data_IF_610143004160
#
_entry.id   IF_610143004160
#
_cell.length_a   1.000
_cell.length_b   1.000
_cell.length_c   1.000
_cell.angle_alpha   90.00
_cell.angle_beta   90.00
_cell.angle_gamma   90.00
#
_symmetry.space_group_name_H-M   'P 1'
#
loop_
_entity.id
_entity.type
_entity.pdbx_description
1 polymer ?
#
# COMPACT_ATOMS: atom_id res chain seq x y z
N UNK A 1 4.55 -46.87 1.95
CA UNK A 1 5.85 -46.10 1.26
C UNK A 1 5.92 -45.30 0.00
N UNK A 2 5.31 -46.04 -0.60
CA UNK A 2 5.55 -45.56 -2.22
C UNK A 2 4.55 -44.32 -2.18
N UNK A 3 3.75 -44.37 -1.79
CA UNK A 3 2.74 -43.20 -2.07
C UNK A 3 3.24 -41.80 -1.54
N UNK A 4 3.74 -42.15 -0.12
CA UNK A 4 4.25 -40.83 0.28
C UNK A 4 5.47 -40.27 -0.19
N UNK A 5 5.72 -40.89 -1.06
CA UNK A 5 7.38 -40.29 -2.02
C UNK A 5 6.95 -39.48 -2.89
N UNK A 6 5.60 -40.15 -3.63
CA UNK A 6 4.77 -39.31 -4.96
C UNK A 6 4.22 -38.26 -4.25
N UNK A 7 3.67 -38.27 -3.52
CA UNK A 7 3.21 -36.73 -2.49
C UNK A 7 4.13 -35.54 -2.26
N UNK A 8 5.15 -36.29 -1.57
CA UNK A 8 6.44 -35.33 -1.88
C UNK A 8 7.27 -34.56 -2.91
N UNK A 9 6.89 -35.58 -3.48
CA UNK A 9 7.53 -35.40 -5.21
C UNK A 9 6.47 -34.24 -5.61
N UNK A 10 4.98 -34.65 -5.89
CA UNK A 10 4.15 -33.64 -6.12
C UNK A 10 4.21 -31.82 -5.82
N UNK A 11 4.83 -32.14 -4.48
CA UNK A 11 4.67 -30.50 -3.62
C UNK A 11 5.79 -29.89 -3.92
N UNK A 12 7.16 -30.67 -4.53
CA UNK A 12 7.99 -30.33 -5.09
C UNK A 12 8.51 -29.52 -6.58
N UNK A 13 7.54 -30.57 -7.80
CA UNK A 13 7.57 -30.48 -8.87
C UNK A 13 6.17 -29.07 -9.23
N UNK A 14 5.23 -29.26 -8.53
CA UNK A 14 3.99 -28.27 -8.62
C UNK A 14 4.71 -27.78 -7.19
N UNK A 15 4.93 -26.43 -7.03
CA UNK A 15 5.34 -25.26 -6.81
C UNK A 15 3.59 -25.02 -6.63
N UNK A 16 2.75 -24.79 -5.43
CA UNK A 16 1.74 -24.27 -5.61
C UNK A 16 1.10 -23.28 -6.83
N UNK A 17 0.44 -24.00 -8.00
CA UNK A 17 -0.47 -22.94 -8.54
C UNK A 17 -1.05 -21.61 -8.18
N UNK A 18 -0.13 -20.40 -8.42
CA UNK A 18 -0.98 -19.35 -7.39
C UNK A 18 -1.96 -19.15 -7.60
N UNK A 19 -3.13 -18.76 -6.81
CA UNK A 19 -4.41 -18.75 -6.22
C UNK A 19 -4.21 -16.96 -6.75
N UNK A 20 -4.92 -17.03 -7.83
CA UNK A 20 -5.35 -15.55 -8.01
C UNK A 20 -6.18 -14.98 -6.76
N UNK A 21 -5.49 -13.38 -6.03
CA UNK A 21 -6.46 -12.76 -5.41
C UNK A 21 -6.56 -11.54 -6.14
N UNK A 22 -8.25 -11.07 -5.56
CA UNK A 22 -8.70 -10.02 -6.27
C UNK A 22 -8.38 -9.16 -4.95
N UNK A 23 -7.34 -7.99 -5.53
CA UNK A 23 -7.35 -6.89 -4.83
C UNK A 23 -7.88 -6.11 -4.88
N UNK A 24 -7.72 -4.57 -4.38
CA UNK A 24 -8.61 -3.05 -4.85
C UNK A 24 -7.94 -2.76 -5.83
N UNK A 25 -6.53 -2.87 -6.59
CA UNK A 25 -5.96 -2.68 -7.59
C UNK A 25 -6.04 -3.33 -9.07
N UNK A 26 -7.22 -4.65 -8.72
CA UNK A 26 -7.15 -5.58 -9.40
C UNK A 26 -7.09 -7.24 -9.87
N UNK A 27 -6.76 -7.85 -10.91
CA UNK A 27 -6.38 -9.23 -10.48
C UNK A 27 -5.17 -9.06 -10.60
N UNK A 28 -4.29 -9.93 -9.25
CA UNK A 28 -3.40 -10.27 -9.15
C UNK A 28 -2.78 -11.71 -9.16
N UNK A 29 -1.83 -12.01 -10.03
CA UNK A 29 -1.35 -13.63 -9.95
C UNK A 29 -0.32 -13.82 -9.21
N UNK A 30 0.51 -12.77 -8.79
CA UNK A 30 1.71 -12.90 -8.24
C UNK A 30 2.03 -11.45 -7.62
N UNK A 31 2.63 -11.98 -6.10
CA UNK A 31 2.30 -11.06 -5.09
C UNK A 31 3.38 -11.75 -4.01
N UNK A 32 3.58 -10.86 -3.24
CA UNK A 32 4.48 -11.27 -1.71
C UNK A 32 3.95 -10.86 -0.32
N UNK A 33 3.49 -12.10 0.08
CA UNK A 33 2.91 -11.56 1.48
C UNK A 33 4.02 -10.91 2.30
N UNK A 34 3.52 -9.82 2.72
CA UNK A 34 4.62 -9.06 3.85
C UNK A 34 3.93 -8.73 4.85
N UNK A 35 4.56 -8.27 5.73
CA UNK A 35 4.16 -8.06 7.50
C UNK A 35 5.12 -6.64 7.83
N UNK A 36 4.59 -5.65 6.91
CA UNK A 36 5.31 -3.85 7.06
C UNK A 36 5.50 -3.84 9.03
N UNK A 37 6.86 -3.86 9.67
CA UNK A 37 7.15 -3.39 10.72
C UNK A 37 7.25 -2.08 10.72
N UNK A 38 7.13 -1.25 11.77
CA UNK A 38 7.26 0.14 12.31
C UNK A 38 8.42 0.26 12.91
N UNK A 39 9.77 0.64 12.05
CA UNK A 39 10.84 1.08 13.09
C UNK A 39 10.53 2.36 13.95
N UNK A 40 10.36 2.10 14.68
CA UNK A 40 10.16 3.32 15.94
C UNK A 40 11.67 3.96 15.89
N UNK A 41 11.56 5.58 16.11
CA UNK A 41 12.88 5.79 16.53
C UNK A 41 12.23 6.91 17.64
N UNK A 42 11.82 6.31 18.65
CA UNK A 42 11.78 6.95 19.85
C UNK A 42 12.78 6.92 20.80
N UNK A 43 13.29 8.26 20.93
CA UNK A 43 14.26 9.07 21.92
C UNK A 43 13.17 8.10 23.55
N UNK A 44 14.08 7.50 24.52
CA UNK A 44 13.19 7.35 25.87
C UNK A 44 13.47 9.12 26.17
N UNK A 45 12.06 9.48 26.46
CA UNK A 45 11.47 10.65 26.73
C UNK A 45 11.15 11.89 26.22
N UNK A 46 10.70 11.70 24.74
CA UNK A 46 10.30 12.70 24.20
C UNK A 46 8.26 12.61 24.84
N UNK A 47 8.27 13.65 25.45
CA UNK A 47 6.48 14.20 25.68
C UNK A 47 5.63 13.65 25.08
N UNK A 48 4.62 12.98 24.78
CA UNK A 48 3.43 12.52 24.15
C UNK A 48 2.52 14.12 24.08
N UNK A 49 2.98 14.72 23.18
CA UNK A 49 1.94 15.56 22.87
C UNK A 49 0.56 15.53 22.99
N UNK A 50 -0.58 16.00 22.65
CA UNK A 50 -1.88 15.07 22.90
C UNK A 50 -2.01 14.68 21.49
N UNK A 51 -2.71 13.80 21.65
CA UNK A 51 -3.97 12.84 20.32
C UNK A 51 -3.32 13.49 18.93
N UNK A 52 -2.27 12.95 18.29
CA UNK A 52 -1.96 13.06 17.03
C UNK A 52 -2.25 11.84 16.25
N UNK A 53 -2.83 11.57 15.81
CA UNK A 53 -3.48 10.09 15.44
C UNK A 53 -2.60 9.39 14.28
N UNK A 54 -2.04 10.32 13.60
CA UNK A 54 -0.71 10.19 12.85
C UNK A 54 0.11 10.68 12.53
N UNK A 55 1.88 10.37 12.62
CA UNK A 55 2.70 11.06 13.42
C UNK A 55 3.51 11.48 11.46
N UNK A 56 4.44 12.73 11.74
CA UNK A 56 4.40 13.68 10.82
C UNK A 56 5.85 12.63 9.84
N UNK A 57 6.41 12.06 10.53
CA UNK A 57 7.27 11.11 9.75
C UNK A 57 6.78 9.63 10.26
N UNK A 58 7.42 8.60 9.74
CA UNK A 58 7.24 7.26 10.12
C UNK A 58 7.78 6.84 9.14
N UNK A 59 9.01 5.49 9.35
CA UNK A 59 9.61 4.37 8.83
C UNK A 59 8.48 2.75 8.81
N UNK A 60 8.88 2.39 7.69
CA UNK A 60 8.70 0.73 7.67
C UNK A 60 9.42 0.01 7.11
N UNK A 61 9.64 -1.31 7.76
CA UNK A 61 10.47 -2.14 7.70
C UNK A 61 9.59 -3.67 6.68
N UNK A 62 9.80 -3.92 5.92
CA UNK A 62 9.77 -5.62 5.08
C UNK A 62 10.51 -5.89 4.31
N UNK A 63 10.32 -7.26 3.64
CA UNK A 63 11.28 -7.38 2.62
C UNK A 63 10.37 -7.78 1.38
N UNK A 64 11.27 -7.52 0.51
CA UNK A 64 10.55 -7.45 -1.34
C UNK A 64 12.08 -8.16 -1.86
N UNK A 65 11.22 -9.75 -2.41
CA UNK A 65 12.02 -10.29 -2.98
C UNK A 65 13.33 -11.13 -2.29
N UNK A 66 12.76 -11.28 -0.86
CA UNK A 66 13.20 -11.83 0.61
C UNK A 66 14.84 -10.86 1.25
N UNK A 67 15.25 -9.71 0.38
CA UNK A 67 15.99 -8.46 0.41
C UNK A 67 15.06 -7.80 1.37
N UNK A 68 15.70 -6.78 2.82
CA UNK A 68 14.94 -5.96 3.42
C UNK A 68 14.85 -4.50 3.19
N UNK A 69 13.95 -3.68 2.90
CA UNK A 69 13.70 -2.82 2.31
C UNK A 69 13.10 -2.24 3.39
N UNK A 70 13.58 -0.47 3.86
CA UNK A 70 13.29 0.32 4.92
C UNK A 70 12.36 1.56 3.91
N UNK A 71 11.39 1.86 4.07
CA UNK A 71 10.68 2.46 3.53
C UNK A 71 10.40 3.56 4.23
N UNK A 72 10.75 5.46 4.30
CA UNK A 72 10.75 6.40 4.34
C UNK A 72 9.36 7.32 4.42
N UNK A 73 8.82 7.85 5.23
CA UNK A 73 7.67 8.22 4.85
C UNK A 73 7.41 9.54 5.72
N UNK A 74 7.21 10.70 4.96
CA UNK A 74 6.46 11.82 5.27
C UNK A 74 5.26 12.12 4.81
N UNK A 75 4.49 12.83 5.92
CA UNK A 75 3.00 13.48 5.98
C UNK A 75 3.26 14.21 4.77
N UNK A 76 2.12 14.38 3.93
CA UNK A 76 1.99 15.17 2.55
C UNK A 76 1.59 16.44 3.41
N UNK A 77 1.59 17.35 3.90
CA UNK A 77 0.79 18.10 4.99
C UNK A 77 0.27 19.27 3.52
N UNK A 78 0.72 19.63 2.77
CA UNK A 78 0.66 20.15 1.88
C UNK A 78 -1.17 19.32 0.32
N UNK A 79 -0.97 18.44 0.39
CA UNK A 79 -1.72 17.86 -0.13
C UNK A 79 -3.34 17.74 -0.57
N UNK A 80 -3.90 18.73 0.65
CA UNK A 80 -5.15 19.76 0.82
C UNK A 80 -4.70 20.90 0.73
N UNK A 81 -5.04 22.13 0.52
CA UNK A 81 -4.81 23.50 0.65
C UNK A 81 -5.47 24.00 1.49
N UNK A 82 -5.02 24.88 2.01
CA UNK A 82 -5.79 25.64 3.56
C UNK A 82 -7.26 26.04 3.25
N UNK A 83 -7.59 26.54 1.33
CA UNK A 83 -8.50 26.67 1.29
C UNK A 83 -9.64 25.45 0.35
N UNK A 84 -9.06 24.43 1.09
CA UNK A 84 -9.95 23.36 0.49
C UNK A 84 -11.62 23.47 0.06
N UNK A 85 -11.85 23.38 -0.95
CA UNK A 85 -13.57 23.47 -1.08
C UNK A 85 -13.74 22.60 -2.04
N UNK A 86 -15.07 21.63 -1.57
CA UNK A 86 -15.76 20.53 -2.54
C UNK A 86 -16.68 21.26 -2.92
N UNK A 87 -17.57 21.71 -4.20
CA UNK A 87 -18.31 21.73 -5.07
C UNK A 87 -19.33 20.40 -5.47
N UNK A 88 -20.81 20.48 -5.36
CA UNK A 88 -21.30 19.26 -6.07
C UNK A 88 -23.03 20.12 -6.05
N UNK A 89 -23.37 18.99 -7.34
CA UNK A 89 -24.65 19.63 -7.59
C UNK A 89 -25.90 18.79 -7.14
N UNK A 90 -27.00 19.65 -6.48
CA UNK A 90 -28.35 19.21 -5.62
C UNK A 90 -29.01 18.70 -6.76
N UNK A 91 -30.26 17.46 -6.95
CA UNK A 91 -31.02 16.85 -8.17
C UNK A 91 -31.45 17.61 -8.64
N UNK A 92 -31.65 19.23 -7.70
CA UNK A 92 -32.39 20.77 -8.80
C UNK A 92 -31.60 20.90 -9.92
N UNK A 93 -30.09 20.56 -9.77
CA UNK A 93 -29.24 21.38 -10.42
C UNK A 93 -28.13 22.64 -10.05
N UNK A 94 -28.74 23.00 -8.27
CA UNK A 94 -28.29 24.17 -7.94
C UNK A 94 -26.61 23.69 -7.53
N UNK A 95 -25.79 24.39 -7.46
CA UNK A 95 -24.50 24.43 -7.21
C UNK A 95 -24.36 24.10 -5.53
N UNK A 96 -23.40 23.26 -4.99
CA UNK A 96 -23.33 23.65 -3.71
C UNK A 96 -21.78 23.48 -3.06
N UNK A 97 -21.31 24.58 -2.65
CA UNK A 97 -20.31 24.60 -1.96
C UNK A 97 -19.82 24.08 -0.67
N UNK A 98 -18.91 23.58 -0.36
CA UNK A 98 -18.88 23.38 1.10
C UNK A 98 -16.90 23.33 1.21
N UNK A 99 -16.68 23.91 2.68
CA UNK A 99 -15.14 24.01 2.90
C UNK A 99 -15.16 22.58 4.42
N UNK A 100 -15.58 21.26 4.26
CA UNK A 100 -15.12 20.44 4.87
C UNK A 100 -13.55 20.16 6.16
N UNK A 101 -13.67 20.32 7.06
CA UNK A 101 -12.48 19.96 7.68
C UNK A 101 -11.66 18.72 7.23
N UNK A 102 -10.43 18.79 6.96
CA UNK A 102 -9.33 17.85 6.94
C UNK A 102 -9.33 16.71 7.75
N UNK A 103 -10.39 15.88 8.37
CA UNK A 103 -10.05 15.19 9.38
C UNK A 103 -9.25 13.94 9.00
N UNK A 104 -8.26 13.54 9.71
CA UNK A 104 -7.76 11.77 9.41
C UNK A 104 -6.66 12.06 8.20
N UNK A 105 -5.90 13.41 7.93
CA UNK A 105 -4.94 13.25 7.56
C UNK A 105 -4.08 11.86 7.45
N UNK A 106 -3.59 11.21 6.57
CA UNK A 106 -2.71 9.59 6.58
C UNK A 106 -2.11 9.42 5.14
N UNK A 107 -1.94 10.37 4.30
CA UNK A 107 -1.29 10.19 3.00
C UNK A 107 0.12 10.71 3.28
N UNK A 108 0.95 10.01 2.77
CA UNK A 108 2.72 10.63 2.87
C UNK A 108 3.09 10.00 1.31
N UNK A 109 4.10 10.85 1.08
CA UNK A 109 5.25 10.86 0.18
C UNK A 109 6.40 10.11 1.18
N UNK A 110 7.43 9.15 -0.06
CA UNK A 110 8.59 9.26 0.83
C UNK A 110 9.67 8.41 -0.07
N UNK A 111 10.60 7.69 0.15
CA UNK A 111 11.70 6.95 -0.50
C UNK A 111 11.99 5.40 0.43
N UNK A 112 12.58 4.77 -0.87
CA UNK A 112 13.29 3.18 0.27
C UNK A 112 14.65 4.11 0.44
N UNK A 113 15.01 3.74 1.76
CA UNK A 113 16.58 3.97 2.74
C UNK A 113 17.72 2.90 1.87
N UNK A 114 18.42 4.10 1.38
CA UNK A 114 19.93 4.10 0.43
C UNK A 114 19.37 3.99 -0.99
N UNK A 115 18.25 4.30 -1.64
CA UNK A 115 17.70 4.18 -2.78
C UNK A 115 17.35 5.62 -3.21
N UNK A 116 18.32 6.99 -3.36
CA UNK A 116 18.07 8.12 -4.11
C UNK A 116 17.15 8.08 -4.89
N UNK A 117 17.30 7.35 -5.96
CA UNK A 117 15.69 7.12 -7.32
C UNK A 117 14.86 6.88 -6.70
N UNK A 118 14.61 6.45 -5.78
CA UNK A 118 13.49 5.79 -5.05
C UNK A 118 12.27 7.23 -4.79
N UNK A 119 10.62 6.63 -4.57
CA UNK A 119 9.86 7.26 -4.53
C UNK A 119 8.68 6.10 -4.18
N UNK A 120 7.89 7.14 -3.31
CA UNK A 120 6.91 6.55 -2.74
C UNK A 120 5.15 7.53 -2.63
N UNK A 121 4.20 6.98 -2.58
CA UNK A 121 2.70 7.54 -2.27
C UNK A 121 2.30 6.71 -1.48
N UNK A 122 2.25 6.91 -0.37
CA UNK A 122 1.10 6.12 0.47
C UNK A 122 0.46 6.73 1.41
N UNK A 123 -0.98 5.83 1.43
CA UNK A 123 -1.97 6.06 2.45
C UNK A 123 -1.37 5.22 3.35
N UNK A 124 -1.65 5.32 4.68
CA UNK A 124 -1.31 4.56 6.45
C UNK A 124 -3.12 4.98 6.91
N UNK A 125 -4.01 5.13 5.96
CA UNK A 125 -5.32 5.25 6.89
C UNK A 125 -6.01 3.67 7.75
N UNK A 126 -5.34 2.50 7.14
CA UNK A 126 -5.88 1.19 7.43
C UNK A 126 -4.80 -0.05 6.88
N UNK A 127 -3.89 -0.03 7.34
CA UNK A 127 -2.39 -0.35 6.69
C UNK A 127 -2.14 0.98 5.67
N UNK A 128 -0.56 -0.22 5.23
CA UNK A 128 0.20 0.55 4.07
C UNK A 128 -0.75 0.29 2.78
N UNK A 129 -1.12 1.17 2.21
CA UNK A 129 -1.76 1.02 0.89
C UNK A 129 -1.52 2.50 -0.59
N UNK A 130 -0.43 1.87 -1.32
CA UNK A 130 -0.15 2.52 -2.75
C UNK A 130 0.84 2.61 -3.20
N UNK A 131 2.11 3.19 -3.72
CA UNK A 131 3.01 2.32 -4.44
C UNK A 131 4.24 3.26 -4.26
N UNK A 132 5.21 2.12 -4.39
CA UNK A 132 6.61 2.74 -4.41
C UNK A 132 7.94 2.33 -5.42
N UNK A 133 8.70 3.00 -5.88
CA UNK A 133 9.64 2.72 -6.66
C UNK A 133 10.70 2.24 -6.18
N UNK A 134 11.59 1.09 -6.65
CA UNK A 134 12.64 0.06 -5.95
C UNK A 134 13.82 -0.05 -7.07
N UNK A 135 14.82 0.11 -7.54
CA UNK A 135 15.54 -0.26 -8.34
C UNK A 135 15.15 0.22 -9.77
N UNK A 136 14.05 0.94 -9.79
CA UNK A 136 13.23 1.63 -11.49
C UNK A 136 12.41 0.73 -11.76
N UNK A 137 11.82 -0.19 -10.58
CA UNK A 137 10.90 -0.96 -10.84
C UNK A 137 10.18 -0.49 -9.89
N UNK A 138 8.42 -0.66 -10.54
CA UNK A 138 6.91 0.02 -9.63
C UNK A 138 6.26 -0.81 -9.02
N UNK A 139 6.38 -1.02 -7.53
CA UNK A 139 5.69 -1.68 -6.59
C UNK A 139 4.34 -1.30 -6.48
N UNK A 140 3.22 -2.07 -5.60
CA UNK A 140 2.44 -1.64 -5.15
C UNK A 140 2.17 -2.66 -3.81
N UNK A 141 1.63 -2.01 -2.80
CA UNK A 141 1.32 -2.56 -1.40
C UNK A 141 0.04 -2.11 -1.00
N UNK A 142 -0.76 -3.38 -0.66
CA UNK A 142 -2.10 -2.77 -0.18
C UNK A 142 -2.35 -4.18 0.84
N UNK A 143 -3.20 -4.02 1.95
CA UNK A 143 -3.82 -4.70 2.82
C UNK A 143 -4.34 -6.23 2.55
N UNK A 144 -3.89 -6.82 2.78
CA UNK A 144 -5.05 -8.17 2.50
C UNK A 144 -5.78 -8.38 3.41
N UNK A 145 -7.63 -8.98 3.33
CA UNK A 145 -8.41 -8.55 3.59
C UNK A 145 -8.49 -9.79 4.44
N UNK A 146 -7.70 -10.32 5.38
CA UNK A 146 -7.95 -11.38 6.08
C UNK A 146 -7.99 -10.78 7.89
N UNK A 147 -9.09 -12.03 8.30
CA UNK A 147 -9.03 -10.99 9.87
C UNK A 147 -8.03 -11.30 10.25
N UNK A 148 -7.74 -10.47 11.78
CA UNK A 148 -6.79 -9.92 12.63
C UNK A 148 -5.69 -9.92 11.98
N UNK A 149 -5.30 -10.06 10.63
CA UNK A 149 -4.19 -9.74 10.06
C UNK A 149 -3.79 -8.31 9.67
N UNK A 150 -2.26 -8.01 10.10
CA UNK A 150 -1.54 -7.05 9.31
C UNK A 150 -0.74 -7.34 8.27
N UNK A 151 -1.18 -8.40 7.57
CA UNK A 151 -0.40 -8.72 6.02
C UNK A 151 -0.79 -7.99 4.90
N UNK A 152 -0.15 -7.56 3.90
CA UNK A 152 -0.18 -7.20 2.77
C UNK A 152 0.38 -7.57 1.36
N UNK A 153 -0.28 -7.64 0.59
CA UNK A 153 0.52 -7.86 -0.88
C UNK A 153 1.35 -6.44 -1.75
N UNK A 154 2.49 -7.57 -1.53
CA UNK A 154 3.23 -6.58 -2.40
C UNK A 154 3.64 -7.01 -3.49
N UNK A 155 3.59 -6.33 -4.73
CA UNK A 155 3.76 -7.03 -6.42
C UNK A 155 4.47 -5.97 -7.08
N UNK A 156 4.21 -6.21 -8.12
CA UNK A 156 5.26 -4.96 -9.32
C UNK A 156 3.88 -4.74 -9.78
N UNK A 157 4.17 -3.35 -10.47
CA UNK A 157 2.65 -3.08 -11.13
C UNK A 157 2.17 -3.72 -12.47
N UNK A 158 3.63 -4.16 -12.89
CA UNK A 158 3.46 -5.20 -14.36
C UNK A 158 2.47 -6.52 -14.42
N UNK A 159 2.32 -6.86 -12.90
CA UNK A 159 1.35 -7.97 -12.56
C UNK A 159 0.57 -7.92 -12.36
N UNK A 160 -0.33 -6.78 -12.42
CA UNK A 160 -1.85 -6.37 -12.58
C UNK A 160 -2.56 -6.82 -13.69
N UNK A 161 -3.38 -7.81 -14.05
CA UNK A 161 -4.31 -8.30 -15.03
C UNK A 161 -4.56 -7.23 -15.73
N UNK A 162 -4.24 -7.04 -16.93
CA UNK A 162 -5.18 -5.77 -17.85
C UNK A 162 -6.20 -6.50 -18.10
N UNK A 163 -7.76 -6.24 -17.68
CA UNK A 163 -8.49 -5.97 -18.17
C UNK A 163 -8.51 -6.12 -19.34
N UNK A 164 -9.04 -6.58 -20.21
CA UNK A 164 -9.14 -6.54 -22.10
C UNK A 164 -9.82 -5.38 -21.97
N UNK A 165 -9.55 -4.38 -22.18
CA UNK A 165 -10.25 -2.48 -22.54
C UNK A 165 -11.30 -3.08 -23.62
N UNK A 166 -12.53 -3.77 -23.64
CA UNK A 166 -13.13 -3.59 -24.65
C UNK A 166 -13.56 -2.19 -24.67
N UNK A 167 -13.85 -2.12 -26.13
CA UNK A 167 -13.70 -0.91 -26.92
C UNK A 167 -14.86 -0.06 -25.98
N UNK A 168 -15.16 1.03 -25.26
CA UNK A 168 -15.20 1.92 -25.15
C UNK A 168 -16.53 2.64 -25.88
N UNK A 169 -17.51 2.25 -26.58
CA UNK A 169 -18.13 2.93 -27.31
C UNK A 169 -18.45 4.16 -27.23
N UNK A 170 -18.63 5.30 -27.52
CA UNK A 170 -18.92 6.92 -26.95
C UNK A 170 -20.74 6.58 -27.35
#
# INVERSE_FOLDING_TARGET
>A
MIQVLLVIICLAVFPYQGSSIILESGNVNDYEVVYPQKVTALPKGAVKQPEQKYEDTMQYEFKVNGEPVILHLEKNKYLFSEDYSETHYSPDGREITTNPPVEDHCYYHGRIQNDADSSASISACNGLKGHFTLQGETYLIEPLKLPDSEAHAVYKYENIEKEDEAPKMC
#
